data_IF_872792438323
#
_entry.id   IF_872792438323
#
_cell.length_a   1.000
_cell.length_b   1.000
_cell.length_c   1.000
_cell.angle_alpha   90.00
_cell.angle_beta   90.00
_cell.angle_gamma   90.00
#
_symmetry.space_group_name_H-M   'P 1'
#
loop_
_entity.id
_entity.type
_entity.pdbx_description
1 polymer ?
#
# COMPACT_ATOMS: atom_id res chain seq x y z
N UNK A 1 -13.29 -10.72 -30.99
CA UNK A 1 -12.70 -9.33 -31.27
C UNK A 1 -13.06 -8.90 -29.79
N UNK A 2 -11.95 -8.57 -29.28
CA UNK A 2 -11.46 -7.85 -27.77
C UNK A 2 -12.55 -6.38 -27.71
N UNK A 3 -13.52 -6.32 -27.45
CA UNK A 3 -13.93 -4.55 -27.48
C UNK A 3 -12.96 -3.67 -26.25
N UNK A 4 -12.60 -2.66 -26.48
CA UNK A 4 -11.54 -1.85 -25.51
C UNK A 4 -12.81 -1.59 -24.40
N UNK A 5 -13.81 -1.50 -24.69
CA UNK A 5 -14.81 -0.81 -23.65
C UNK A 5 -15.25 -2.00 -22.50
N UNK A 6 -14.91 -3.40 -22.91
CA UNK A 6 -15.32 -4.39 -22.09
C UNK A 6 -15.04 -4.65 -20.27
N UNK A 7 -13.50 -4.32 -20.51
CA UNK A 7 -12.84 -4.06 -19.30
C UNK A 7 -13.18 -2.70 -18.25
N UNK A 8 -13.86 -1.74 -18.98
CA UNK A 8 -14.66 -0.69 -18.27
C UNK A 8 -16.22 -1.06 -18.00
N UNK A 9 -16.46 -1.67 -18.79
CA UNK A 9 -18.00 -2.20 -18.00
C UNK A 9 -18.45 -2.19 -17.12
N UNK A 10 -17.48 -2.56 -16.19
CA UNK A 10 -17.54 -3.05 -14.42
C UNK A 10 -17.24 -1.66 -13.52
N UNK A 11 -16.80 -0.59 -14.00
CA UNK A 11 -16.56 0.86 -13.13
C UNK A 11 -18.42 1.63 -13.49
N UNK A 12 -18.23 1.45 -14.76
CA UNK A 12 -19.75 1.68 -15.70
C UNK A 12 -20.90 1.09 -14.38
N UNK A 13 -21.14 -0.07 -14.01
CA UNK A 13 -21.70 -0.83 -13.85
C UNK A 13 -21.96 -0.79 -12.46
N UNK A 14 -20.78 -0.76 -11.92
CA UNK A 14 -20.96 -0.21 -9.84
C UNK A 14 -21.01 1.41 -9.83
N UNK A 15 -21.10 1.75 -10.73
CA UNK A 15 -21.14 3.36 -10.74
C UNK A 15 -19.40 4.17 -10.14
N UNK A 16 -18.61 3.92 -10.89
CA UNK A 16 -17.10 4.17 -9.65
C UNK A 16 -16.90 4.72 -11.35
N UNK A 17 -17.28 4.64 -12.63
CA UNK A 17 -17.19 5.27 -13.96
C UNK A 17 -17.56 6.95 -13.47
N UNK A 18 -16.07 7.99 -13.84
CA UNK A 18 -16.23 9.53 -13.93
C UNK A 18 -17.50 9.77 -15.08
N UNK A 19 -17.61 10.87 -15.11
CA UNK A 19 -18.66 11.34 -16.01
C UNK A 19 -18.08 11.02 -17.41
N UNK A 20 -17.26 11.58 -17.71
CA UNK A 20 -16.51 11.17 -19.66
C UNK A 20 -16.80 9.24 -19.50
N UNK A 21 -16.36 8.58 -18.93
CA UNK A 21 -16.04 7.38 -19.31
C UNK A 21 -17.39 7.00 -19.23
N UNK A 22 -18.32 7.45 -18.22
CA UNK A 22 -19.78 6.62 -18.59
C UNK A 22 -20.43 7.50 -19.55
N UNK A 23 -20.06 8.29 -20.03
CA UNK A 23 -20.99 8.91 -20.91
C UNK A 23 -20.29 8.12 -22.51
N UNK A 24 -19.41 8.22 -22.11
CA UNK A 24 -18.15 7.22 -23.65
C UNK A 24 -19.06 5.65 -23.57
N UNK A 25 -19.28 4.96 -22.38
CA UNK A 25 -20.13 3.57 -22.70
C UNK A 25 -21.62 3.91 -22.96
N UNK A 26 -22.15 4.25 -22.47
CA UNK A 26 -23.64 5.05 -23.48
C UNK A 26 -23.39 5.06 -24.84
N UNK A 27 -22.84 6.02 -25.02
CA UNK A 27 -22.54 6.41 -26.33
C UNK A 27 -22.10 5.28 -27.61
N UNK A 28 -21.31 4.28 -26.76
CA UNK A 28 -20.83 2.94 -27.06
C UNK A 28 -21.67 1.82 -27.11
N UNK A 29 -22.54 1.68 -26.21
CA UNK A 29 -23.90 0.21 -26.24
C UNK A 29 -24.49 -0.08 -27.52
N UNK A 30 -25.02 1.76 -28.28
CA UNK A 30 -26.02 1.00 -29.41
C UNK A 30 -25.36 0.47 -30.57
N UNK A 31 -24.62 0.55 -30.27
CA UNK A 31 -23.53 0.29 -32.13
C UNK A 31 -22.49 -1.44 -31.61
N UNK A 32 -22.13 -1.49 -29.93
CA UNK A 32 -21.59 -2.53 -29.75
C UNK A 32 -22.22 -4.13 -29.22
N UNK A 33 -23.11 -5.68 -30.04
CA UNK A 33 -23.31 -6.52 -29.56
C UNK A 33 -23.09 -6.59 -28.47
N UNK A 34 -21.54 -6.57 -28.05
CA UNK A 34 -20.93 -7.54 -27.33
C UNK A 34 -20.97 -7.18 -26.20
N UNK A 35 -20.41 -5.73 -25.75
CA UNK A 35 -20.55 -5.07 -24.62
C UNK A 35 -22.27 -5.02 -24.02
N UNK A 36 -22.83 -4.66 -25.16
CA UNK A 36 -24.63 -4.70 -24.16
C UNK A 36 -24.80 -6.90 -23.52
N UNK A 37 -24.08 -7.62 -24.43
CA UNK A 37 -24.27 -9.05 -23.38
C UNK A 37 -23.88 -9.18 -22.54
N UNK A 38 -21.87 -8.31 -22.37
CA UNK A 38 -21.35 -8.65 -21.26
C UNK A 38 -22.18 -7.66 -19.63
N UNK A 39 -22.73 -6.39 -20.11
CA UNK A 39 -23.32 -6.06 -19.68
C UNK A 39 -24.09 -6.54 -19.01
N UNK A 40 -25.21 -7.43 -19.84
CA UNK A 40 -26.31 -7.81 -19.03
C UNK A 40 -25.76 -9.30 -18.33
N UNK A 41 -24.52 -9.73 -18.79
CA UNK A 41 -24.25 -11.11 -17.98
C UNK A 41 -23.69 -10.88 -16.83
N UNK A 42 -23.37 -9.55 -16.34
CA UNK A 42 -23.10 -8.79 -15.58
C UNK A 42 -23.97 -8.46 -14.18
N UNK A 43 -24.87 -7.53 -14.57
CA UNK A 43 -26.02 -7.29 -14.09
C UNK A 43 -26.91 -8.53 -13.69
N UNK A 44 -26.86 -9.90 -14.52
CA UNK A 44 -27.83 -11.07 -13.86
C UNK A 44 -26.92 -11.45 -12.84
N UNK A 45 -25.58 -11.76 -12.98
CA UNK A 45 -24.27 -12.28 -11.69
C UNK A 45 -24.71 -11.23 -10.78
N UNK A 46 -24.81 -10.17 -10.78
CA UNK A 46 -24.84 -9.27 -9.25
C UNK A 46 -26.03 -9.44 -8.88
N UNK A 47 -27.15 -10.09 -9.79
CA UNK A 47 -28.69 -10.52 -9.23
C UNK A 47 -28.80 -11.31 -8.29
N UNK A 48 -28.06 -12.47 -8.98
CA UNK A 48 -28.18 -13.69 -8.16
C UNK A 48 -27.38 -13.12 -6.92
N UNK A 49 -26.10 -12.82 -7.18
CA UNK A 49 -25.04 -12.50 -6.02
C UNK A 49 -26.19 -11.32 -4.63
N UNK A 50 -26.56 -10.93 -5.10
CA UNK A 50 -27.62 -10.18 -3.74
C UNK A 50 -28.91 -11.09 -3.75
N UNK A 51 -29.61 -12.04 -4.58
CA UNK A 51 -30.36 -12.84 -4.10
C UNK A 51 -29.89 -13.85 -2.99
N UNK A 52 -28.25 -14.23 -2.89
CA UNK A 52 -27.56 -15.00 -1.83
C UNK A 52 -27.22 -14.21 -0.71
N UNK A 53 -27.54 -12.91 -0.48
CA UNK A 53 -27.18 -12.24 0.55
C UNK A 53 -27.83 -12.51 1.58
N UNK A 54 -27.29 -13.81 2.10
CA UNK A 54 -28.21 -13.85 3.64
C UNK A 54 -27.44 -12.86 4.59
N UNK A 55 -28.27 -12.39 5.19
CA UNK A 55 -28.10 -11.46 6.32
C UNK A 55 -27.55 -12.21 7.61
N UNK A 56 -26.43 -11.55 7.64
CA UNK A 56 -25.07 -12.51 8.73
C UNK A 56 -25.56 -12.51 9.79
N UNK A 57 -25.80 -13.29 10.57
CA UNK A 57 -26.14 -14.06 11.47
C UNK A 57 -26.16 -12.72 13.09
N UNK A 58 -27.23 -12.58 13.81
CA UNK A 58 -27.19 -11.50 14.59
C UNK A 58 -25.96 -11.42 16.00
N UNK A 59 -25.06 -12.43 15.95
CA UNK A 59 -23.92 -12.90 16.58
C UNK A 59 -22.68 -12.20 16.34
N UNK A 60 -22.31 -12.57 14.86
CA UNK A 60 -21.53 -11.70 13.76
C UNK A 60 -21.40 -10.34 13.85
N UNK A 61 -22.90 -9.77 13.78
CA UNK A 61 -23.56 -8.00 13.91
C UNK A 61 -22.73 -7.25 14.94
N UNK A 62 -23.20 -8.58 16.14
CA UNK A 62 -22.53 -7.81 17.74
C UNK A 62 -21.12 -8.16 17.69
N UNK A 63 -20.36 -9.05 17.27
CA UNK A 63 -19.18 -9.39 17.57
C UNK A 63 -18.50 -8.15 16.58
N UNK A 64 -19.15 -7.80 15.28
CA UNK A 64 -18.26 -6.83 14.43
C UNK A 64 -18.23 -5.24 14.83
N UNK A 65 -19.70 -5.23 15.67
CA UNK A 65 -20.02 -3.80 16.74
C UNK A 65 -19.19 -3.70 17.53
N UNK A 66 -18.82 -4.64 18.48
CA UNK A 66 -18.06 -4.68 19.64
C UNK A 66 -16.15 -4.60 19.31
N UNK A 67 -16.35 -5.27 18.17
CA UNK A 67 -14.54 -4.62 17.96
C UNK A 67 -14.32 -3.36 17.60
N UNK A 68 -15.17 -2.63 16.60
CA UNK A 68 -15.41 -1.26 16.27
C UNK A 68 -15.47 -0.34 17.47
N UNK A 69 -16.05 -0.94 18.51
CA UNK A 69 -16.32 -0.13 19.85
C UNK A 69 -14.85 -0.08 20.46
N UNK A 70 -14.33 -1.17 20.88
CA UNK A 70 -12.79 -1.49 21.54
C UNK A 70 -11.74 -0.97 20.60
N UNK A 71 -11.73 -0.76 19.09
CA UNK A 71 -11.09 -0.32 18.47
C UNK A 71 -10.88 1.26 18.26
N UNK A 72 -12.05 2.05 18.31
CA UNK A 72 -11.79 3.40 19.13
C UNK A 72 -11.91 3.89 20.13
N UNK A 73 -11.96 2.90 21.34
CA UNK A 73 -10.76 2.66 22.71
C UNK A 73 -9.96 3.15 22.69
N UNK A 74 -9.15 2.32 21.57
CA UNK A 74 -7.43 2.55 21.54
C UNK A 74 -6.69 3.35 20.65
N UNK A 75 -7.72 4.48 20.05
CA UNK A 75 -6.91 5.30 19.22
C UNK A 75 -7.26 6.68 20.40
N UNK A 76 -6.08 6.93 20.78
CA UNK A 76 -5.10 8.30 20.79
C UNK A 76 -6.14 8.74 22.23
N UNK A 77 -5.25 8.07 23.70
CA UNK A 77 -5.36 9.60 24.39
C UNK A 77 -4.33 10.70 24.28
N UNK A 78 -5.21 11.83 23.43
CA UNK A 78 -4.61 12.96 23.70
C UNK A 78 -4.45 13.58 25.08
N UNK A 79 -3.35 13.05 25.93
CA UNK A 79 -3.12 14.27 27.27
C UNK A 79 -2.10 15.73 26.47
N UNK A 80 -3.08 16.46 27.69
CA UNK A 80 -2.69 17.90 27.16
C UNK A 80 -1.21 18.49 27.39
N UNK A 81 -0.84 17.28 27.90
CA UNK A 81 1.04 17.18 28.56
C UNK A 81 1.70 17.13 27.48
N UNK A 82 1.08 15.84 26.52
CA UNK A 82 2.03 15.41 25.23
C UNK A 82 1.83 16.79 24.27
N UNK A 83 1.18 17.14 24.27
CA UNK A 83 0.55 18.53 23.21
C UNK A 83 1.52 19.82 23.85
N UNK A 84 2.12 20.33 24.96
CA UNK A 84 2.55 20.98 25.50
C UNK A 84 3.87 20.64 24.90
N UNK A 85 4.59 19.36 25.23
CA UNK A 85 5.75 18.80 24.90
C UNK A 85 6.03 18.88 23.45
N UNK A 86 5.00 18.59 22.50
CA UNK A 86 5.19 18.31 21.23
C UNK A 86 5.67 20.59 20.62
N UNK A 87 4.61 21.01 21.13
CA UNK A 87 4.60 22.53 20.81
C UNK A 87 5.78 22.73 21.02
N UNK A 88 6.61 22.68 22.52
CA UNK A 88 7.58 23.53 22.55
C UNK A 88 8.84 23.15 22.35
N UNK A 89 9.06 21.30 21.85
CA UNK A 89 9.90 21.03 20.72
C UNK A 89 9.47 21.61 18.98
N UNK A 90 8.43 21.37 18.87
CA UNK A 90 8.63 22.50 17.27
C UNK A 90 9.04 23.78 17.29
N UNK A 91 8.67 24.58 18.51
CA UNK A 91 9.15 25.88 18.63
C UNK A 91 10.47 26.06 19.17
N UNK A 92 11.31 25.48 19.25
CA UNK A 92 12.52 25.30 19.74
C UNK A 92 13.23 24.86 18.31
N UNK A 93 13.00 23.46 17.47
CA UNK A 93 13.16 23.58 16.32
C UNK A 93 12.75 24.29 15.00
N UNK A 94 11.81 24.87 15.18
CA UNK A 94 11.83 26.73 14.48
C UNK A 94 12.08 27.88 14.65
N UNK A 95 12.57 27.82 16.05
CA UNK A 95 13.50 28.82 16.23
C UNK A 95 15.20 28.39 16.03
N UNK A 96 15.74 27.32 16.16
CA UNK A 96 16.81 26.97 15.45
C UNK A 96 16.95 27.00 14.23
N UNK A 97 16.25 26.34 13.11
CA UNK A 97 15.87 26.57 11.91
C UNK A 97 15.84 28.23 11.36
N UNK A 98 14.61 29.06 12.01
CA UNK A 98 14.62 30.83 11.89
C UNK A 98 16.65 31.24 12.48
N UNK A 99 17.59 30.64 13.26
CA UNK A 99 18.37 31.23 13.54
C UNK A 99 19.74 31.02 13.07
N UNK A 100 19.47 29.51 12.49
CA UNK A 100 20.49 28.89 11.66
C UNK A 100 20.18 28.80 9.76
N UNK A 101 19.38 29.21 9.83
CA UNK A 101 18.87 29.21 8.12
C UNK A 101 19.70 30.86 7.61
N UNK A 102 20.97 30.75 6.89
CA UNK A 102 21.31 31.40 6.20
C UNK A 102 20.55 32.17 5.62
N UNK A 103 20.12 33.11 5.45
CA UNK A 103 19.53 33.93 4.64
C UNK A 103 20.39 34.31 3.41
N UNK A 104 20.02 33.64 2.43
CA UNK A 104 20.32 33.84 1.05
C UNK A 104 21.25 32.65 0.18
N UNK A 105 21.10 31.32 0.72
CA UNK A 105 21.22 30.43 -0.14
C UNK A 105 20.12 29.90 -0.63
N UNK A 106 19.82 30.00 -2.01
CA UNK A 106 18.80 29.58 -2.74
C UNK A 106 18.69 28.44 -2.77
N UNK A 107 17.39 27.96 -2.09
CA UNK A 107 16.91 26.42 -2.06
C UNK A 107 16.21 26.45 -3.54
N UNK A 108 16.95 26.61 -4.33
CA UNK A 108 16.57 26.40 -5.59
C UNK A 108 16.84 24.97 -6.17
N UNK A 109 15.85 23.93 -6.76
CA UNK A 109 15.60 22.80 -6.63
C UNK A 109 17.53 22.29 -7.39
N UNK A 110 17.99 23.07 -8.08
CA UNK A 110 19.47 22.85 -8.37
C UNK A 110 20.57 22.91 -7.57
N UNK A 111 20.42 22.81 -6.12
CA UNK A 111 21.39 23.17 -4.93
C UNK A 111 22.24 22.18 -4.48
N UNK A 112 22.59 21.33 -5.49
CA UNK A 112 23.41 19.71 -5.14
C UNK A 112 22.42 19.03 -4.40
N UNK A 113 21.32 19.19 -4.09
CA UNK A 113 20.45 18.04 -3.03
C UNK A 113 20.10 16.83 -4.20
N UNK A 114 20.22 16.94 -5.32
CA UNK A 114 20.12 15.97 -6.06
C UNK A 114 21.26 14.97 -6.31
N UNK A 115 21.94 16.22 -6.19
CA UNK A 115 23.44 14.79 -6.05
C UNK A 115 23.93 14.29 -5.19
N UNK A 116 23.13 14.77 -3.72
CA UNK A 116 23.04 14.12 -2.60
C UNK A 116 22.21 12.89 -2.45
N UNK A 117 20.81 13.04 -2.89
CA UNK A 117 20.20 11.89 -3.29
C UNK A 117 20.42 10.80 -4.09
N UNK A 118 21.09 11.38 -5.22
CA UNK A 118 21.39 10.09 -5.98
C UNK A 118 22.74 8.91 -5.24
N UNK A 119 23.70 9.75 -4.66
CA UNK A 119 24.71 9.19 -3.50
C UNK A 119 24.10 8.09 -2.46
N UNK A 120 23.36 8.62 -2.05
CA UNK A 120 21.80 7.84 -0.83
C UNK A 120 21.12 6.53 -2.01
N UNK A 121 20.92 7.19 -2.91
CA UNK A 121 20.33 5.96 -3.87
C UNK A 121 21.53 5.01 -4.06
N UNK A 122 22.66 4.76 -4.68
CA UNK A 122 23.57 4.15 -4.94
C UNK A 122 24.45 3.80 -3.70
N UNK A 123 24.09 4.08 -2.63
CA UNK A 123 24.72 3.36 -1.12
C UNK A 123 23.69 2.43 -0.77
N UNK A 124 22.47 2.78 -1.11
CA UNK A 124 21.23 1.80 -0.49
C UNK A 124 21.57 0.48 -1.23
N UNK A 125 21.80 1.05 -2.78
CA UNK A 125 21.75 -0.85 -3.72
C UNK A 125 23.16 -1.61 -3.03
N UNK A 126 24.18 -0.48 -2.82
CA UNK A 126 25.07 -1.22 -2.42
C UNK A 126 25.32 -1.96 -1.04
N UNK A 127 24.84 -1.41 -0.10
CA UNK A 127 24.34 -2.15 1.17
C UNK A 127 23.05 -3.35 0.75
N UNK A 128 22.54 -3.27 -0.03
CA UNK A 128 21.73 -4.29 -0.34
C UNK A 128 22.52 -6.13 -1.00
N UNK A 129 23.27 -5.18 -1.38
CA UNK A 129 24.04 -6.31 -3.13
C UNK A 129 25.34 -7.12 -1.41
N UNK A 130 25.80 -5.67 -0.51
CA UNK A 130 26.89 -6.63 0.35
C UNK A 130 25.80 -7.33 1.42
N UNK A 131 24.41 -7.20 1.44
CA UNK A 131 23.74 -7.96 2.31
C UNK A 131 23.72 -9.60 1.60
N UNK A 132 22.80 -9.68 0.61
CA UNK A 132 22.76 -10.27 -0.19
C UNK A 132 24.06 -11.09 -0.69
N UNK A 133 25.34 -10.64 -0.94
CA UNK A 133 26.32 -11.61 -0.91
C UNK A 133 27.12 -12.13 0.37
N UNK A 134 26.63 -11.58 1.98
CA UNK A 134 26.55 -12.19 2.82
C UNK A 134 25.49 -13.17 3.15
N UNK A 135 24.45 -13.36 2.52
CA UNK A 135 23.26 -14.25 2.88
C UNK A 135 23.75 -15.57 2.19
N UNK A 136 24.59 -15.27 0.99
CA UNK A 136 25.31 -16.71 0.41
C UNK A 136 26.50 -17.64 1.32
N UNK A 137 27.01 -16.44 2.27
CA UNK A 137 27.99 -17.24 3.04
C UNK A 137 27.66 -18.09 3.97
N UNK A 138 26.50 -17.84 4.76
CA UNK A 138 25.58 -18.16 5.82
C UNK A 138 24.98 -20.07 5.43
N UNK A 139 24.74 -20.22 3.86
CA UNK A 139 24.20 -20.55 3.01
C UNK A 139 25.11 -21.76 3.04
N UNK A 140 26.76 -21.34 2.95
CA UNK A 140 27.52 -22.56 2.60
C UNK A 140 27.99 -23.15 3.79
N UNK A 141 28.29 -22.10 5.14
CA UNK A 141 28.62 -22.56 6.25
C UNK A 141 27.15 -23.57 6.79
N UNK A 142 26.28 -23.32 6.30
CA UNK A 142 25.20 -24.68 7.28
C UNK A 142 25.50 -26.05 6.74
N UNK A 143 25.67 -25.62 5.23
CA UNK A 143 25.74 -27.29 4.66
C UNK A 143 27.42 -28.00 5.36
N UNK A 144 28.02 -27.27 5.36
CA UNK A 144 29.51 -27.74 6.08
C UNK A 144 29.18 -28.26 7.22
N UNK A 145 28.05 -27.76 8.32
CA UNK A 145 27.62 -28.26 9.81
C UNK A 145 26.76 -29.48 9.79
N UNK A 146 26.17 -29.60 8.71
CA UNK A 146 25.43 -30.79 8.31
C UNK A 146 25.93 -31.82 7.83
N UNK A 147 27.66 -31.34 7.04
CA UNK A 147 28.26 -32.48 6.46
C UNK A 147 29.42 -33.49 7.89
N UNK A 148 29.42 -31.92 8.55
CA UNK A 148 30.14 -32.63 9.92
C UNK A 148 29.62 -33.43 10.88
N UNK A 149 28.24 -32.98 10.75
CA UNK A 149 27.11 -33.68 11.88
C UNK A 149 27.12 -34.83 11.47
N UNK A 150 26.85 -35.22 10.32
CA UNK A 150 26.96 -36.64 9.40
C UNK A 150 27.90 -37.58 9.68
N UNK A 151 29.37 -36.86 9.61
CA UNK A 151 30.37 -37.39 9.78
C UNK A 151 30.79 -37.69 11.36
N UNK A 152 30.17 -37.03 12.08
CA UNK A 152 30.45 -37.45 13.57
C UNK A 152 29.39 -38.77 13.48
N UNK A 153 28.45 -38.42 13.31
CA UNK A 153 27.02 -39.72 13.48
C UNK A 153 27.20 -41.48 12.90
N UNK A 154 28.65 -41.57 11.30
CA UNK A 154 29.12 -42.32 11.21
C UNK A 154 30.12 -43.04 11.77
N UNK A 155 30.49 -42.57 12.85
CA UNK A 155 32.34 -42.86 13.66
C UNK A 155 31.90 -43.20 14.75
N UNK A 156 30.11 -42.84 15.52
CA UNK A 156 29.45 -43.24 16.70
C UNK A 156 28.63 -44.52 16.60
#
# INVERSE_FOLDING_TARGET
MSCEYGEKLILYLYGEADAGLKAGVEAHLPGCAACRGELEALRLAGGRLAAFSAEPRPSVLAAVMSAARNARRGAFSFGWREALLSGALASVLGGVFAFTSPAGKELAWNSGLDANLDSVEYSVYQEQTDLSASAGDWDYRYSELEDDAAAVSENA
#
